data_IF_401559015556
#
_entry.id   IF_401559015556
#
_cell.length_a   1.000
_cell.length_b   1.000
_cell.length_c   1.000
_cell.angle_alpha   90.00
_cell.angle_beta   90.00
_cell.angle_gamma   90.00
#
_symmetry.space_group_name_H-M   'P 1'
#
loop_
_entity.id
_entity.type
_entity.pdbx_description
1 polymer ?
#
# COMPACT_ATOMS: atom_id res chain seq x y z
N UNK A 1 57.57 39.96 24.85
CA UNK A 1 57.68 39.80 23.97
C UNK A 1 57.61 38.54 23.36
N UNK A 2 57.62 37.29 24.48
CA UNK A 2 57.56 35.55 23.86
C UNK A 2 56.21 35.43 24.38
N UNK A 3 55.04 36.07 25.02
CA UNK A 3 53.72 35.25 25.02
C UNK A 3 53.21 36.34 23.91
N UNK A 4 53.38 37.08 23.14
CA UNK A 4 52.19 37.71 22.40
C UNK A 4 52.68 37.09 21.28
N UNK A 5 53.73 36.38 20.72
CA UNK A 5 54.47 35.89 19.51
C UNK A 5 53.70 34.51 19.98
N UNK A 6 53.47 34.06 21.08
CA UNK A 6 52.58 32.64 21.14
C UNK A 6 51.45 32.70 20.72
N UNK A 7 50.96 33.76 21.20
CA UNK A 7 49.23 33.81 20.98
C UNK A 7 49.36 33.46 19.81
N UNK A 8 49.78 34.83 19.16
CA UNK A 8 49.89 34.76 17.70
C UNK A 8 49.96 33.93 16.76
N UNK A 9 51.16 32.66 16.94
CA UNK A 9 51.23 31.83 16.28
C UNK A 9 49.64 30.56 16.57
N UNK A 10 48.99 30.59 17.53
CA UNK A 10 48.12 30.07 18.17
C UNK A 10 46.97 30.13 17.23
N UNK A 11 46.76 31.56 16.89
CA UNK A 11 45.48 31.81 16.39
C UNK A 11 45.84 32.10 14.55
N UNK A 12 47.20 31.73 14.09
CA UNK A 12 47.41 31.43 12.98
C UNK A 12 47.47 29.73 12.71
N UNK A 13 47.80 29.27 13.79
CA UNK A 13 47.39 27.65 13.69
C UNK A 13 45.79 27.11 13.50
N UNK A 14 44.93 27.89 14.54
CA UNK A 14 43.69 27.57 14.41
C UNK A 14 43.27 28.57 13.11
N UNK A 15 42.93 29.47 12.52
CA UNK A 15 42.80 30.04 11.33
C UNK A 15 43.36 29.36 10.13
N UNK A 16 44.36 28.63 10.02
CA UNK A 16 45.05 27.83 9.10
C UNK A 16 43.75 25.86 9.52
N UNK A 17 43.76 25.46 10.24
CA UNK A 17 43.00 24.61 10.53
C UNK A 17 41.52 25.06 9.95
N UNK A 18 41.18 25.94 10.38
CA UNK A 18 39.43 26.35 10.41
C UNK A 18 39.71 26.48 8.41
N UNK A 19 40.73 27.19 7.58
CA UNK A 19 40.66 27.61 6.16
C UNK A 19 40.79 25.96 5.93
N UNK A 20 41.58 24.98 6.20
CA UNK A 20 41.55 23.56 5.45
C UNK A 20 40.94 23.03 5.55
N UNK A 21 39.83 22.65 6.90
CA UNK A 21 38.59 22.21 6.84
C UNK A 21 37.51 22.78 5.66
N UNK A 22 37.43 23.73 5.76
CA UNK A 22 36.69 25.12 4.72
C UNK A 22 37.05 24.54 3.22
N UNK A 23 38.16 24.46 2.62
CA UNK A 23 38.93 23.99 1.55
C UNK A 23 38.56 22.44 1.07
N UNK A 24 39.03 21.98 2.00
CA UNK A 24 39.22 20.33 1.51
C UNK A 24 37.70 19.51 2.04
N UNK A 25 36.71 19.92 2.95
CA UNK A 25 35.52 19.40 3.44
C UNK A 25 34.28 19.45 2.94
N UNK A 26 34.39 21.25 3.43
CA UNK A 26 33.05 22.32 3.13
C UNK A 26 33.31 22.56 1.63
N UNK A 27 33.90 23.19 0.84
CA UNK A 27 33.78 23.48 -0.18
C UNK A 27 33.75 22.49 -1.46
N UNK A 28 33.68 21.67 -1.84
CA UNK A 28 33.04 20.36 -2.33
C UNK A 28 32.31 19.81 -2.13
N UNK A 29 31.94 19.73 -1.10
CA UNK A 29 30.63 19.35 -1.23
C UNK A 29 29.33 20.82 -1.90
N UNK A 30 29.81 21.66 -1.79
CA UNK A 30 28.69 22.94 -1.78
C UNK A 30 29.01 22.99 -3.83
N UNK A 31 30.37 22.37 -4.03
CA UNK A 31 30.52 22.55 -5.73
C UNK A 31 29.79 21.16 -6.18
N UNK A 32 29.53 20.06 -5.33
CA UNK A 32 28.90 19.13 -6.24
C UNK A 32 27.40 19.40 -5.93
N UNK A 33 26.66 20.05 -4.87
CA UNK A 33 25.35 20.12 -4.90
C UNK A 33 24.89 21.29 -5.79
N UNK A 34 25.67 22.69 -5.96
CA UNK A 34 25.10 23.65 -6.80
C UNK A 34 25.86 23.60 -8.43
N UNK A 35 26.81 22.85 -8.53
CA UNK A 35 26.65 22.53 -10.19
C UNK A 35 25.27 22.09 -11.07
N UNK A 36 25.13 23.29 -11.35
CA UNK A 36 23.75 22.98 -12.49
C UNK A 36 24.64 22.36 -13.80
N UNK A 37 24.23 21.42 -14.44
CA UNK A 37 24.53 20.98 -15.75
C UNK A 37 24.29 22.10 -16.88
N UNK A 38 25.32 22.93 -17.22
CA UNK A 38 25.47 23.47 -18.08
C UNK A 38 26.26 23.47 -19.16
N UNK A 39 26.02 23.17 -20.57
CA UNK A 39 25.89 23.05 -21.70
C UNK A 39 27.50 23.76 -21.89
N UNK A 40 28.55 23.15 -22.84
CA UNK A 40 29.62 23.60 -23.28
C UNK A 40 29.56 23.90 -24.71
N UNK A 41 29.61 24.78 -25.72
CA UNK A 41 29.64 25.53 -26.72
C UNK A 41 30.53 25.74 -27.65
N UNK A 42 31.18 24.43 -28.77
CA UNK A 42 31.85 24.60 -29.78
C UNK A 42 33.19 24.87 -30.41
N UNK A 43 33.91 23.94 -30.67
CA UNK A 43 34.92 24.44 -31.88
C UNK A 43 34.37 23.15 -33.02
N UNK A 44 34.82 23.32 -34.53
CA UNK A 44 33.94 22.01 -35.09
C UNK A 44 35.56 21.69 -36.47
N UNK A 45 35.20 20.76 -37.22
CA UNK A 45 33.87 19.61 -37.41
C UNK A 45 34.25 18.43 -37.26
N UNK A 46 34.13 17.31 -36.49
CA UNK A 46 34.23 15.57 -37.00
C UNK A 46 33.08 15.30 -35.96
N UNK A 47 31.80 14.33 -36.94
CA UNK A 47 30.36 14.26 -36.22
C UNK A 47 30.98 13.10 -35.24
N UNK A 48 30.92 13.32 -33.82
CA UNK A 48 31.30 12.64 -33.02
C UNK A 48 29.65 11.63 -32.61
N UNK A 49 29.75 9.99 -33.57
CA UNK A 49 28.60 9.39 -32.86
C UNK A 49 28.33 9.63 -31.41
N UNK A 50 26.70 9.94 -31.44
CA UNK A 50 26.71 10.38 -29.94
C UNK A 50 26.22 8.91 -29.23
N UNK A 51 27.43 8.59 -28.47
CA UNK A 51 27.10 8.04 -27.84
C UNK A 51 25.97 7.95 -26.54
N UNK A 52 24.49 7.28 -27.19
CA UNK A 52 23.37 7.80 -25.74
C UNK A 52 23.94 7.33 -24.88
N UNK A 53 24.19 7.47 -23.40
CA UNK A 53 24.88 7.29 -22.15
C UNK A 53 23.26 6.44 -21.82
N UNK A 54 23.46 5.27 -21.92
CA UNK A 54 22.36 4.58 -21.21
C UNK A 54 21.23 5.20 -19.71
N UNK A 55 20.24 5.90 -20.26
CA UNK A 55 19.11 6.19 -19.05
C UNK A 55 19.33 5.15 -18.17
N UNK A 56 19.74 5.65 -16.74
CA UNK A 56 19.48 4.67 -15.68
C UNK A 56 18.05 3.72 -15.55
N UNK A 57 17.94 2.86 -16.11
CA UNK A 57 17.00 1.72 -15.83
C UNK A 57 15.59 2.07 -14.82
N UNK A 58 14.72 2.50 -15.15
CA UNK A 58 13.60 2.60 -13.97
C UNK A 58 13.62 1.14 -13.29
N UNK A 59 14.51 1.47 -11.48
CA UNK A 59 13.68 0.71 -11.08
C UNK A 59 12.57 -0.34 -11.12
N UNK A 60 12.86 -1.52 -11.19
CA UNK A 60 11.62 -2.16 -11.17
C UNK A 60 10.61 -1.83 -10.27
N UNK A 61 9.18 -1.74 -10.63
CA UNK A 61 8.11 -1.31 -10.18
C UNK A 61 8.06 -2.76 -9.32
N UNK A 62 7.47 -2.80 -7.99
CA UNK A 62 7.11 -3.79 -6.73
C UNK A 62 5.84 -3.13 -6.35
N UNK A 63 5.23 -2.14 -6.34
CA UNK A 63 3.88 -1.98 -6.08
C UNK A 63 2.92 -1.47 -6.93
N UNK A 64 1.59 -2.77 -6.56
CA UNK A 64 0.89 -2.91 -7.58
C UNK A 64 -0.33 -2.81 -7.15
N UNK A 65 -1.68 -2.93 -7.81
CA UNK A 65 -2.43 -3.00 -7.09
C UNK A 65 -4.00 -3.92 -7.99
N UNK A 66 -4.95 -4.50 -7.03
CA UNK A 66 -5.69 -5.60 -7.49
C UNK A 66 -6.71 -4.69 -8.90
N UNK A 67 -6.47 -5.45 -9.96
CA UNK A 67 -7.69 -4.39 -10.66
C UNK A 67 -9.46 -5.45 -10.71
N UNK A 68 -9.63 -6.57 -10.31
CA UNK A 68 -10.71 -7.53 -10.20
C UNK A 68 -11.05 -7.54 -8.99
N UNK A 69 -12.99 -7.84 -9.01
CA UNK A 69 -13.28 -7.99 -7.53
C UNK A 69 -12.93 -8.76 -6.65
N UNK A 70 -12.16 -10.28 -6.76
CA UNK A 70 -12.15 -10.94 -5.98
C UNK A 70 -10.59 -11.47 -6.88
N UNK A 71 -9.82 -11.64 -6.16
CA UNK A 71 -8.62 -12.30 -6.51
C UNK A 71 -8.05 -13.30 -5.96
N UNK A 72 -7.86 -14.35 -6.16
CA UNK A 72 -7.51 -15.57 -4.93
C UNK A 72 -6.09 -15.50 -4.74
N UNK A 73 -5.31 -15.69 -3.66
CA UNK A 73 -3.88 -15.52 -3.43
C UNK A 73 -3.49 -17.29 -3.48
N UNK A 74 -2.32 -17.60 -3.54
CA UNK A 74 -2.29 -19.12 -3.79
C UNK A 74 -0.60 -19.19 -3.77
N UNK A 75 -0.75 -20.51 -3.13
CA UNK A 75 0.16 -21.14 -2.26
C UNK A 75 1.58 -21.66 -3.40
N UNK A 76 1.03 -21.57 -4.52
CA UNK A 76 2.05 -21.52 -5.88
C UNK A 76 1.60 -21.30 -6.78
N UNK A 77 2.89 -21.02 -7.86
CA UNK A 77 2.47 -20.16 -8.94
C UNK A 77 1.64 -20.68 -10.39
N UNK A 78 0.33 -21.53 -9.65
CA UNK A 78 -0.61 -22.28 -10.59
C UNK A 78 -2.03 -22.23 -10.15
N UNK A 79 -2.37 -21.86 -11.47
CA UNK A 79 -4.32 -21.54 -11.20
C UNK A 79 -4.83 -22.87 -10.36
N UNK A 80 -4.24 -24.15 -10.60
CA UNK A 80 -4.71 -25.30 -9.93
C UNK A 80 -4.46 -25.29 -8.13
N UNK A 81 -3.65 -24.29 -7.89
CA UNK A 81 -2.93 -24.51 -6.50
C UNK A 81 -4.41 -24.24 -5.27
N UNK A 82 -4.02 -24.33 -4.16
CA UNK A 82 -4.92 -23.55 -3.29
C UNK A 82 -4.83 -22.46 -3.15
N UNK A 83 -6.33 -22.19 -2.49
CA UNK A 83 -6.39 -19.91 -2.58
C UNK A 83 -5.94 -20.00 -0.86
N UNK A 84 -5.66 -19.83 -0.55
CA UNK A 84 -5.42 -19.51 0.85
C UNK A 84 -5.68 -17.99 1.44
N UNK A 85 -5.96 -16.90 0.51
CA UNK A 85 -7.17 -16.05 0.89
C UNK A 85 -7.29 -15.11 -0.11
N UNK A 86 -7.86 -14.37 -0.22
CA UNK A 86 -8.53 -13.45 -1.30
C UNK A 86 -7.88 -11.86 -1.15
N UNK A 87 -7.61 -11.52 -2.01
CA UNK A 87 -7.67 -9.71 -1.91
C UNK A 87 -8.96 -9.34 -3.08
N UNK A 88 -9.26 -7.76 -2.83
CA UNK A 88 -10.33 -7.14 -3.32
C UNK A 88 -9.65 -5.51 -4.49
N UNK A 89 -10.83 -5.84 -5.43
CA UNK A 89 -10.15 -4.71 -6.36
C UNK A 89 -9.90 -3.55 -5.38
N UNK A 90 -8.47 -3.04 -5.97
CA UNK A 90 -8.01 -1.78 -5.41
C UNK A 90 -7.14 -1.93 -4.32
N UNK A 91 -6.91 -3.29 -3.61
CA UNK A 91 -6.07 -3.92 -2.66
C UNK A 91 -4.38 -3.56 -3.07
N UNK A 92 -3.88 -2.78 -2.57
CA UNK A 92 -2.09 -2.59 -2.54
C UNK A 92 -1.60 -3.58 -2.04
N UNK A 93 -0.48 -4.11 -2.81
CA UNK A 93 0.32 -5.29 -2.97
C UNK A 93 2.06 -4.69 -3.21
N UNK A 94 2.58 -5.25 -2.41
CA UNK A 94 3.98 -5.06 -2.82
C UNK A 94 4.80 -6.66 -3.43
N UNK A 95 5.15 -6.49 -4.76
CA UNK A 95 5.30 -8.28 -5.52
C UNK A 95 6.93 -7.68 -5.23
N UNK A 96 7.29 -9.11 -4.62
CA UNK A 96 9.08 -9.64 -4.31
C UNK A 96 9.34 -10.31 -5.44
N UNK A 97 8.82 -10.74 -6.04
CA UNK A 97 8.96 -11.57 -7.00
C UNK A 97 8.20 -11.68 -8.39
N UNK A 98 8.69 -11.61 -9.48
CA UNK A 98 7.90 -12.01 -11.05
C UNK A 98 8.41 -13.33 -11.08
N UNK A 99 7.29 -14.36 -11.68
CA UNK A 99 7.95 -15.23 -12.25
C UNK A 99 7.09 -15.83 -13.01
N UNK A 100 7.20 -15.86 -14.73
CA UNK A 100 6.16 -17.13 -15.23
C UNK A 100 4.89 -16.10 -15.35
N UNK A 101 4.20 -15.16 -15.15
CA UNK A 101 3.24 -14.22 -15.43
C UNK A 101 2.98 -13.92 -14.13
N UNK A 102 3.04 -14.52 -12.78
CA UNK A 102 3.04 -14.85 -11.25
C UNK A 102 3.99 -13.53 -10.49
N UNK A 103 3.08 -13.04 -9.13
CA UNK A 103 3.90 -11.93 -9.10
C UNK A 103 3.70 -12.97 -6.98
N UNK A 104 4.87 -12.87 -6.87
CA UNK A 104 5.00 -13.72 -4.95
C UNK A 104 5.34 -12.66 -4.24
N UNK A 105 4.19 -12.43 -2.99
CA UNK A 105 3.84 -11.46 -2.20
C UNK A 105 4.21 -11.48 -0.59
N UNK A 106 4.63 -13.14 -0.28
CA UNK A 106 4.98 -13.24 0.94
C UNK A 106 6.58 -14.15 0.55
N UNK A 107 7.20 -14.14 1.81
CA UNK A 107 8.64 -14.93 1.92
C UNK A 107 8.00 -16.19 1.74
N UNK A 108 9.15 -17.44 0.92
CA UNK A 108 8.74 -18.63 1.46
C UNK A 108 8.72 -18.84 3.04
N UNK A 109 7.78 -19.89 2.96
CA UNK A 109 7.54 -20.23 4.27
C UNK A 109 6.66 -22.00 4.24
N UNK A 110 6.98 -22.63 5.69
CA UNK A 110 6.89 -24.07 5.52
C UNK A 110 5.62 -24.34 6.75
N UNK A 111 4.41 -24.92 6.53
CA UNK A 111 3.44 -25.43 7.30
C UNK A 111 3.96 -26.42 8.43
N UNK A 112 4.63 -27.42 8.34
CA UNK A 112 5.41 -28.06 9.28
C UNK A 112 6.86 -28.66 8.85
N UNK A 113 7.47 -29.08 9.92
CA UNK A 113 9.14 -29.34 9.90
C UNK A 113 9.13 -30.61 8.97
N UNK A 114 9.89 -29.86 7.86
CA UNK A 114 10.24 -30.87 6.71
C UNK A 114 9.24 -30.76 5.58
N UNK A 115 8.19 -30.18 5.77
CA UNK A 115 7.07 -29.53 4.53
C UNK A 115 7.93 -28.66 3.33
N UNK A 116 7.12 -29.06 2.13
CA UNK A 116 7.04 -28.36 1.06
C UNK A 116 7.21 -26.46 1.61
N UNK A 117 7.97 -26.05 1.19
CA UNK A 117 8.42 -24.11 0.53
C UNK A 117 7.00 -23.95 -0.31
N UNK A 118 6.21 -23.25 0.58
CA UNK A 118 5.34 -22.57 -0.06
C UNK A 118 5.65 -20.82 0.10
N UNK A 119 4.48 -20.39 -0.75
CA UNK A 119 4.50 -18.81 -0.66
C UNK A 119 3.28 -18.63 -1.17
N UNK A 120 2.81 -16.99 -0.83
CA UNK A 120 1.88 -16.76 -1.31
C UNK A 120 2.01 -16.06 -2.75
N UNK A 121 1.12 -16.44 -4.14
CA UNK A 121 1.53 -15.77 -5.61
C UNK A 121 0.17 -15.25 -5.91
N UNK A 122 0.00 -14.76 -6.56
CA UNK A 122 -0.90 -13.88 -7.77
C UNK A 122 -0.68 -13.96 -8.96
N UNK A 123 -0.91 -13.83 -10.04
CA UNK A 123 -1.19 -13.62 -11.43
C UNK A 123 -1.56 -12.18 -11.49
N UNK A 124 0.24 -11.69 -12.58
CA UNK A 124 0.47 -10.41 -12.74
C UNK A 124 -0.37 -9.14 -13.26
N UNK A 125 -1.24 -10.79 -14.26
CA UNK A 125 -2.44 -10.17 -15.16
C UNK A 125 -3.74 -9.34 -14.53
N UNK A 126 -4.00 -9.97 -13.41
CA UNK A 126 -4.96 -9.37 -12.58
C UNK A 126 -4.82 -8.29 -11.72
N UNK A 127 -3.31 -7.70 -12.00
CA UNK A 127 -3.25 -6.21 -11.24
C UNK A 127 -2.20 -5.17 -12.30
N UNK A 128 -2.65 -4.01 -12.06
CA UNK A 128 -2.46 -2.61 -12.25
C UNK A 128 -1.02 -2.03 -11.45
N UNK A 129 -0.57 -1.03 -12.18
CA UNK A 129 0.74 -0.54 -11.53
C UNK A 129 0.46 0.67 -10.67
N UNK A 130 -1.18 1.39 -11.25
CA UNK A 130 -1.69 2.59 -10.66
C UNK A 130 -2.93 2.03 -10.16
N UNK A 131 -3.45 2.79 -8.94
CA UNK A 131 -4.88 2.18 -8.73
C UNK A 131 -5.99 2.26 -9.31
N UNK A 132 -7.03 1.31 -9.46
CA UNK A 132 -7.75 1.75 -10.35
C UNK A 132 -8.83 2.29 -10.16
N UNK A 133 -9.48 3.27 -11.28
CA UNK A 133 -10.53 4.12 -10.82
C UNK A 133 -11.62 3.37 -10.79
N UNK A 134 -12.72 3.34 -9.63
CA UNK A 134 -13.60 2.98 -9.11
C UNK A 134 -14.68 4.65 -9.05
N UNK A 135 -16.16 4.30 -10.15
CA UNK A 135 -16.73 5.65 -9.92
C UNK A 135 -18.00 5.00 -8.71
N UNK A 136 -18.21 5.86 -8.60
CA UNK A 136 -19.23 6.32 -7.41
C UNK A 136 -20.89 4.81 -7.79
N UNK A 137 -20.77 5.17 -8.50
CA UNK A 137 -22.20 4.03 -9.37
C UNK A 137 -21.48 2.27 -9.16
N UNK A 138 -20.15 2.25 -9.01
CA UNK A 138 -19.74 0.74 -9.53
C UNK A 138 -19.35 0.49 -7.92
N UNK A 139 -18.82 1.61 -7.01
CA UNK A 139 -18.88 1.45 -5.74
C UNK A 139 -20.13 0.91 -4.87
N UNK A 140 -20.78 1.63 -5.46
CA UNK A 140 -22.60 1.22 -4.51
C UNK A 140 -23.13 0.15 -4.93
N UNK A 141 -22.75 -0.02 -6.23
CA UNK A 141 -22.92 -1.62 -7.07
C UNK A 141 -22.16 -3.07 -6.19
N UNK A 142 -20.67 -2.79 -6.28
CA UNK A 142 -19.65 -3.49 -5.49
C UNK A 142 -20.27 -3.57 -4.34
N UNK A 143 -20.34 -2.51 -3.36
CA UNK A 143 -21.17 -2.86 -2.00
C UNK A 143 -22.32 -3.71 -1.86
N UNK A 144 -23.18 -2.90 -2.73
CA UNK A 144 -24.77 -4.04 -2.59
C UNK A 144 -24.26 -5.18 -3.20
N UNK A 145 -23.71 -6.02 -3.09
CA UNK A 145 -23.68 -7.50 -4.06
C UNK A 145 -23.31 -7.96 -2.97
N UNK A 146 -22.73 -7.25 -1.09
CA UNK A 146 -22.10 -8.06 -0.29
C UNK A 146 -22.91 -8.35 0.54
N UNK A 147 -23.96 -7.46 0.56
CA UNK A 147 -24.74 -6.92 1.50
C UNK A 147 -26.58 -6.53 0.75
N UNK A 148 -26.53 -7.28 -0.19
CA UNK A 148 -27.96 -7.33 -0.46
C UNK A 148 -29.14 -8.45 -0.06
N UNK A 149 -28.50 -9.29 1.08
CA UNK A 149 -29.14 -10.30 1.48
C UNK A 149 -29.50 -9.90 3.07
N UNK A 150 -29.36 -8.71 3.45
CA UNK A 150 -29.41 -7.93 4.77
C UNK A 150 -30.90 -8.03 4.59
N UNK A 151 -31.33 -8.40 6.20
CA UNK A 151 -33.05 -8.13 6.92
C UNK A 151 -33.21 -6.67 6.23
N UNK A 152 -34.13 -6.48 5.81
CA UNK A 152 -34.81 -4.88 5.72
C UNK A 152 -33.93 -3.82 4.51
N UNK A 153 -33.09 -4.54 3.98
CA UNK A 153 -32.12 -3.98 3.00
C UNK A 153 -32.74 -3.25 1.96
N UNK A 154 -33.69 -2.97 1.22
CA UNK A 154 -34.34 -1.87 0.44
C UNK A 154 -35.01 -1.43 1.48
N UNK A 155 -35.30 -1.09 2.53
CA UNK A 155 -35.87 -0.03 3.54
C UNK A 155 -34.79 0.93 4.19
N UNK A 156 -33.36 0.57 4.40
CA UNK A 156 -32.36 0.91 4.69
C UNK A 156 -31.30 0.81 3.65
N UNK A 157 -31.80 1.24 2.58
CA UNK A 157 -30.50 0.65 1.65
C UNK A 157 -29.57 1.97 1.38
N UNK A 158 -29.94 3.05 1.74
CA UNK A 158 -28.45 4.13 2.05
C UNK A 158 -27.66 4.33 3.16
N UNK A 159 -28.63 4.01 4.55
CA UNK A 159 -28.16 3.35 5.46
C UNK A 159 -26.70 2.28 5.37
N UNK A 160 -27.02 1.33 5.05
CA UNK A 160 -26.57 0.36 4.92
C UNK A 160 -24.94 0.34 4.29
N UNK A 161 -25.44 1.12 2.90
CA UNK A 161 -24.65 1.06 1.92
C UNK A 161 -23.06 2.44 2.35
N UNK A 162 -23.84 3.09 2.72
CA UNK A 162 -22.62 3.98 3.47
C UNK A 162 -21.62 3.59 4.45
N UNK A 163 -22.54 2.63 5.49
CA UNK A 163 -22.23 2.24 6.53
C UNK A 163 -21.25 1.13 6.53
N UNK A 164 -21.46 0.19 5.66
CA UNK A 164 -20.53 -0.85 4.93
C UNK A 164 -19.37 -0.04 4.11
N UNK A 165 -19.54 0.93 3.22
CA UNK A 165 -18.87 1.43 2.43
C UNK A 165 -17.03 2.22 3.63
N UNK A 166 -17.92 2.55 4.65
CA UNK A 166 -16.86 3.43 5.74
C UNK A 166 -16.10 1.63 6.50
N UNK A 167 -16.74 0.55 7.06
CA UNK A 167 -16.15 -0.10 7.08
C UNK A 167 -14.95 -0.81 6.68
N UNK A 168 -15.63 -0.60 5.24
CA UNK A 168 -14.18 -1.64 4.32
C UNK A 168 -13.13 -0.77 4.28
N UNK A 169 -13.69 0.46 3.92
CA UNK A 169 -12.71 1.63 4.15
C UNK A 169 -11.59 1.75 5.26
N UNK A 170 -12.14 1.67 6.10
CA UNK A 170 -11.04 2.06 7.38
C UNK A 170 -10.50 0.36 7.83
N UNK A 171 -11.10 -0.40 7.20
CA UNK A 171 -10.67 -2.12 7.38
C UNK A 171 -11.03 -3.01 8.91
N UNK A 172 -11.87 -1.79 9.10
CA UNK A 172 -12.93 -2.97 10.20
C UNK A 172 -13.69 -4.75 9.87
N UNK A 173 -14.18 -4.26 8.70
CA UNK A 173 -14.97 -5.27 7.95
C UNK A 173 -14.35 -5.20 7.15
N UNK A 174 -14.12 -6.97 6.14
CA UNK A 174 -13.63 -7.46 4.87
C UNK A 174 -15.20 -7.48 3.96
N UNK A 175 -15.04 -7.75 3.05
CA UNK A 175 -16.29 -8.18 2.07
C UNK A 175 -16.51 -9.68 2.24
N UNK A 176 -15.84 -10.58 2.92
CA UNK A 176 -16.20 -11.71 3.47
C UNK A 176 -16.85 -12.03 4.75
N UNK A 177 -16.60 -10.82 5.75
CA UNK A 177 -17.32 -10.63 6.93
C UNK A 177 -18.77 -10.64 6.46
N UNK A 178 -19.29 -10.12 5.56
CA UNK A 178 -20.27 -9.55 5.51
C UNK A 178 -20.85 -11.03 4.19
N UNK A 179 -20.43 -11.96 3.90
CA UNK A 179 -20.99 -13.11 2.91
C UNK A 179 -21.26 -13.98 3.99
N UNK A 180 -20.01 -14.75 5.06
CA UNK A 180 -20.50 -15.25 5.75
C UNK A 180 -21.40 -14.90 6.60
N UNK A 181 -21.93 -13.90 6.84
CA UNK A 181 -23.16 -13.32 7.47
C UNK A 181 -24.36 -12.74 7.15
N UNK A 182 -24.29 -12.88 5.69
CA UNK A 182 -25.66 -12.50 4.71
C UNK A 182 -26.19 -11.38 4.81
N UNK A 183 -25.11 -10.13 5.23
CA UNK A 183 -25.27 -9.11 5.32
C UNK A 183 -25.80 -8.51 6.69
N UNK A 184 -26.17 -7.24 6.89
CA UNK A 184 -26.77 -6.76 8.12
C UNK A 184 -28.09 -7.73 8.30
N UNK A 185 -28.07 -8.12 9.84
CA UNK A 185 -28.77 -8.88 10.24
C UNK A 185 -29.49 -8.37 11.36
N UNK A 186 -30.82 -8.30 11.57
CA UNK A 186 -31.73 -7.63 12.70
C UNK A 186 -31.42 -8.01 13.67
N UNK A 187 -31.28 -7.29 14.63
CA UNK A 187 -30.87 -7.25 16.18
C UNK A 187 -32.77 -7.83 16.74
N UNK A 188 -32.78 -8.95 17.62
CA UNK A 188 -34.19 -9.42 18.55
C UNK A 188 -33.96 -8.56 19.78
N UNK A 189 -32.44 -7.87 20.32
CA UNK A 189 -32.08 -6.91 21.76
C UNK A 189 -33.55 -5.93 21.43
N UNK A 190 -33.30 -5.20 20.34
CA UNK A 190 -33.71 -3.85 20.98
C UNK A 190 -34.59 -3.50 19.63
N UNK A 191 -35.68 -4.53 20.49
CA UNK A 191 -37.13 -4.40 19.35
C UNK A 191 -37.67 -2.98 19.10
N UNK A 192 -37.49 -1.82 19.69
CA UNK A 192 -38.33 -0.80 19.56
C UNK A 192 -37.27 -0.11 19.02
N UNK A 193 -36.06 -0.41 18.44
CA UNK A 193 -34.86 0.22 17.55
C UNK A 193 -34.60 -0.10 16.35
N UNK A 194 -34.59 0.51 15.16
CA UNK A 194 -33.85 -0.23 14.17
C UNK A 194 -32.35 -0.49 13.88
N UNK A 195 -31.77 -1.25 14.73
CA UNK A 195 -30.63 -2.10 15.16
C UNK A 195 -30.67 -3.06 14.58
N UNK A 196 -29.05 -3.50 13.91
CA UNK A 196 -28.99 -4.79 13.13
C UNK A 196 -27.08 -4.53 13.68
N UNK A 197 -26.83 -5.61 13.17
CA UNK A 197 -25.69 -6.02 13.57
C UNK A 197 -25.00 -6.79 12.10
N UNK A 198 -23.61 -6.92 12.02
CA UNK A 198 -22.76 -7.90 11.36
C UNK A 198 -21.26 -8.57 12.33
N UNK A 199 -20.85 -9.57 12.38
CA UNK A 199 -19.29 -9.81 12.74
C UNK A 199 -18.60 -9.35 11.41
N UNK A 200 -17.39 -8.48 12.17
CA UNK A 200 -16.07 -8.78 11.56
C UNK A 200 -15.45 -8.86 12.10
N UNK A 201 -13.87 -10.21 11.44
CA UNK A 201 -13.25 -10.95 12.19
C UNK A 201 -13.64 -12.12 12.76
N UNK A 202 -14.95 -12.77 12.68
CA UNK A 202 -14.90 -14.15 12.86
C UNK A 202 -15.82 -13.67 14.00
N UNK A 203 -16.87 -15.22 13.77
CA UNK A 203 -18.32 -15.44 14.78
C UNK A 203 -18.05 -15.11 16.15
N UNK A 204 -17.17 -14.25 16.83
CA UNK A 204 -17.00 -14.07 17.95
C UNK A 204 -17.74 -12.83 18.91
N UNK A 205 -18.57 -12.29 20.34
CA UNK A 205 -19.57 -11.71 20.51
C UNK A 205 -18.19 -10.18 20.07
N UNK A 206 -16.97 -10.60 20.50
CA UNK A 206 -15.89 -8.90 20.26
C UNK A 206 -15.83 -8.60 18.97
N UNK A 207 -16.49 -9.45 18.10
CA UNK A 207 -16.07 -8.64 16.31
C UNK A 207 -17.60 -8.20 16.12
N UNK A 208 -18.98 -7.86 17.09
CA UNK A 208 -20.25 -8.23 16.52
C UNK A 208 -19.94 -6.58 16.76
N UNK A 209 -20.67 -6.26 15.85
CA UNK A 209 -20.74 -4.69 15.18
C UNK A 209 -22.14 -4.25 15.26
N UNK A 210 -23.09 -3.44 15.99
CA UNK A 210 -24.02 -2.40 15.67
C UNK A 210 -24.28 -1.49 14.93
N UNK A 211 -25.40 -1.32 14.18
CA UNK A 211 -26.10 -0.53 13.81
C UNK A 211 -26.98 0.13 13.97
N UNK A 212 -27.45 1.10 14.35
CA UNK A 212 -28.58 1.93 14.34
C UNK A 212 -28.87 2.86 13.40
N UNK A 213 -29.67 2.24 12.53
CA UNK A 213 -29.67 2.88 11.29
C UNK A 213 -30.49 4.19 10.94
N UNK A 214 -31.30 4.39 12.12
CA UNK A 214 -31.57 5.73 12.16
C UNK A 214 -30.77 6.97 12.32
N UNK A 215 -29.65 6.58 12.95
CA UNK A 215 -28.93 7.53 13.70
C UNK A 215 -27.49 7.09 12.70
N UNK A 216 -27.19 6.16 12.29
CA UNK A 216 -26.18 5.73 11.42
C UNK A 216 -24.58 4.91 12.34
N UNK A 217 -24.57 5.60 13.69
CA UNK A 217 -23.69 5.18 14.55
C UNK A 217 -24.08 3.34 14.70
N UNK A 218 -22.17 3.08 14.82
CA UNK A 218 -21.88 1.52 15.03
C UNK A 218 -21.96 1.66 16.95
N UNK A 219 -21.46 0.43 17.36
CA UNK A 219 -21.68 0.21 18.82
C UNK A 219 -21.21 -1.44 19.29
N UNK A 220 -20.83 -1.17 19.99
CA UNK A 220 -20.12 -2.66 20.95
C UNK A 220 -21.13 -3.30 21.96
N UNK A 221 -20.99 -4.54 22.14
CA UNK A 221 -21.51 -4.76 23.55
C UNK A 221 -20.52 -6.09 24.00
#
# INVERSE_FOLDING_TARGET
MKKIVTIVLLLLGLACAGGGYYMFYWKPQQELENTPEEVEEVAPPVVPTVEKKPEPEPKPKTDYYVNVERLGVREHPDYDAFVESVLYKGDKLHILEKKDGWGRISVYYVYEEGGEQVAEWVPMERLLEVPPTVTKQERIETISRYIESSDDFKEHFEAFIAKTDELLKEKTCTPEDFEETQGWMRSITFKDQDVYFVYCGGLKQANKIYLDVQTGEIFFR
#
